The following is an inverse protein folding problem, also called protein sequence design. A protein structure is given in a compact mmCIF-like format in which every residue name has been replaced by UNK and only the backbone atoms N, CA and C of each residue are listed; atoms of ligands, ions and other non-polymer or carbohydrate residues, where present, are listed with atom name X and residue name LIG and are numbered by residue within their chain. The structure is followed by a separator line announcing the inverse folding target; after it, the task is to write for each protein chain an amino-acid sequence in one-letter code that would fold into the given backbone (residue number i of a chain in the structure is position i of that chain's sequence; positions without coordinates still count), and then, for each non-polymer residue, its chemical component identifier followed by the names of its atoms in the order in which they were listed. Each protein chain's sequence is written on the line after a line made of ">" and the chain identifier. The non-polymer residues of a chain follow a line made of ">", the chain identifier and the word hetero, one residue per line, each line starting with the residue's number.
data_IF_090658948600
#
_entry.id   IF_090658948600
#
_cell.length_a   1.000
_cell.length_b   1.000
_cell.length_c   1.000
_cell.angle_alpha   90.00
_cell.angle_beta   90.00
_cell.angle_gamma   90.00
#
_symmetry.space_group_name_H-M   'P 1'
#
loop_
_entity.id
_entity.type
_entity.pdbx_description
1 polymer ?
#
# COMPACT_ATOMS: atom_id res chain seq x y z
N UNK A 1 37.79 45.78 0.64
CA UNK A 1 36.43 45.66 1.79
C UNK A 1 36.02 44.23 1.21
N UNK A 2 36.27 43.29 2.35
CA UNK A 2 35.66 41.79 2.22
C UNK A 2 34.55 41.97 2.09
N UNK A 3 33.81 41.15 1.02
CA UNK A 3 31.91 40.41 0.88
C UNK A 3 32.18 39.37 1.34
N UNK A 4 31.60 39.05 2.59
CA UNK A 4 31.50 37.73 3.24
C UNK A 4 30.15 36.83 2.53
N UNK A 5 30.73 35.69 2.08
CA UNK A 5 29.45 34.78 1.65
C UNK A 5 29.19 34.10 2.47
N UNK A 6 28.09 34.49 3.17
CA UNK A 6 27.43 33.64 4.15
C UNK A 6 26.65 32.38 3.27
N UNK A 7 27.26 31.61 3.50
CA UNK A 7 26.11 30.15 2.92
C UNK A 7 25.75 29.95 3.72
N UNK A 8 24.34 30.20 3.79
CA UNK A 8 23.55 29.26 4.86
C UNK A 8 23.40 27.66 4.47
N UNK A 9 24.17 26.86 5.01
CA UNK A 9 24.10 25.60 4.99
C UNK A 9 22.69 25.43 4.82
N UNK A 10 21.76 24.74 4.25
CA UNK A 10 20.14 24.55 4.04
C UNK A 10 20.28 23.02 5.32
N UNK A 11 21.30 23.51 6.35
CA UNK A 11 21.03 21.91 7.14
C UNK A 11 19.16 21.27 7.01
N UNK A 12 19.68 20.24 6.58
CA UNK A 12 18.50 19.09 6.56
C UNK A 12 17.63 19.64 7.54
N UNK A 13 16.24 19.70 7.14
CA UNK A 13 15.41 19.66 8.20
C UNK A 13 14.80 18.33 8.30
N UNK A 14 15.55 17.43 9.41
CA UNK A 14 15.37 16.90 10.10
C UNK A 14 13.75 16.87 10.54
N UNK A 15 12.85 17.06 9.94
CA UNK A 15 11.31 16.66 10.61
C UNK A 15 11.67 15.81 12.46
N UNK A 16 11.85 16.47 13.04
CA UNK A 16 11.59 15.99 14.29
C UNK A 16 10.08 16.36 14.31
N UNK A 17 9.30 15.05 14.41
CA UNK A 17 8.26 15.17 14.47
C UNK A 17 7.73 15.27 16.31
N UNK A 18 7.78 16.42 16.05
CA UNK A 18 7.58 16.97 17.24
C UNK A 18 5.97 17.56 17.38
N UNK A 19 5.22 16.76 16.26
CA UNK A 19 3.96 17.56 16.21
C UNK A 19 3.26 16.16 16.38
N UNK A 20 1.67 15.85 16.62
CA UNK A 20 0.63 14.95 16.16
C UNK A 20 0.96 14.68 14.68
N UNK A 21 0.87 13.83 15.04
CA UNK A 21 0.37 12.77 13.35
C UNK A 21 -0.49 13.68 13.06
N UNK A 22 -0.93 13.95 11.32
CA UNK A 22 -1.37 13.93 11.14
C UNK A 22 -2.78 13.65 11.67
N UNK A 23 -4.48 14.59 11.34
CA UNK A 23 -5.40 14.02 11.77
C UNK A 23 -5.62 12.73 10.46
N UNK A 24 -6.20 11.99 10.24
CA UNK A 24 -7.06 11.28 9.49
C UNK A 24 -7.97 11.85 8.64
N UNK A 25 -7.42 11.95 6.88
CA UNK A 25 -8.48 12.93 5.99
C UNK A 25 -10.08 12.60 6.40
N UNK A 26 -10.51 13.64 6.21
CA UNK A 26 -12.44 13.29 6.61
C UNK A 26 -12.94 11.84 6.98
N UNK A 27 -13.76 12.82 8.28
CA UNK A 27 -14.71 11.41 7.93
C UNK A 27 -16.18 10.79 6.94
N UNK A 28 -15.77 11.70 6.13
CA UNK A 28 -17.22 11.71 5.06
C UNK A 28 -17.52 10.72 4.07
N UNK A 29 -15.81 10.06 4.19
CA UNK A 29 -15.92 8.62 3.30
C UNK A 29 -16.96 7.25 3.73
N UNK A 30 -17.77 7.22 3.04
CA UNK A 30 -18.80 5.68 3.24
C UNK A 30 -17.81 4.48 3.16
N UNK A 31 -17.21 3.99 4.08
CA UNK A 31 -16.19 2.92 4.61
C UNK A 31 -17.47 2.16 4.20
N UNK A 32 -17.13 1.09 3.20
CA UNK A 32 -18.17 -0.09 2.77
C UNK A 32 -17.74 -1.05 4.08
N UNK A 33 -19.46 -1.54 4.30
CA UNK A 33 -19.90 -2.27 5.50
C UNK A 33 -19.41 -3.85 5.36
N UNK A 34 -18.13 -4.06 4.30
CA UNK A 34 -17.66 -5.71 4.10
C UNK A 34 -17.09 -6.13 5.58
N UNK A 35 -17.67 -6.98 6.34
CA UNK A 35 -16.80 -7.49 7.18
C UNK A 35 -15.74 -8.41 7.04
N UNK A 36 -15.47 -9.04 5.57
CA UNK A 36 -14.60 -9.72 5.38
C UNK A 36 -13.13 -8.91 4.60
N UNK A 37 -13.42 -7.70 4.60
CA UNK A 37 -12.18 -6.81 3.78
C UNK A 37 -11.74 -5.72 5.05
N UNK A 38 -10.41 -5.22 4.82
CA UNK A 38 -10.02 -4.41 5.69
C UNK A 38 -9.86 -3.28 4.55
N UNK A 39 -10.43 -2.07 5.39
CA UNK A 39 -9.81 -1.06 4.17
C UNK A 39 -8.49 -0.40 5.14
N UNK A 40 -7.80 -0.09 4.15
CA UNK A 40 -6.47 1.62 4.56
C UNK A 40 -6.61 2.45 4.30
N UNK A 41 -5.83 3.58 4.12
CA UNK A 41 -5.87 4.86 3.62
C UNK A 41 -3.90 5.37 3.42
N UNK A 42 -3.72 4.82 2.29
CA UNK A 42 -2.61 4.98 2.39
C UNK A 42 -2.00 6.91 1.68
N UNK A 43 -1.31 7.81 2.82
CA UNK A 43 -1.70 9.14 2.25
C UNK A 43 0.11 9.60 2.62
N UNK A 44 0.57 10.91 1.79
CA UNK A 44 1.67 11.93 2.26
C UNK A 44 2.57 11.05 1.64
N UNK A 45 2.16 9.81 0.81
CA UNK A 45 3.32 9.47 -0.83
C UNK A 45 3.92 10.17 -1.04
N UNK A 46 5.03 10.90 -0.95
CA UNK A 46 5.79 11.34 -1.66
C UNK A 46 7.10 12.03 -1.42
N UNK A 47 7.89 12.03 -2.41
CA UNK A 47 9.36 12.09 -2.32
C UNK A 47 9.90 12.26 -0.89
N UNK A 48 9.51 13.84 -0.64
CA UNK A 48 9.68 14.49 0.32
C UNK A 48 9.04 14.64 1.84
N UNK A 49 7.76 13.24 2.00
CA UNK A 49 7.10 13.44 3.10
C UNK A 49 6.99 11.96 3.04
N UNK A 50 7.09 11.61 5.19
CA UNK A 50 6.74 10.64 5.24
C UNK A 50 5.35 9.97 5.01
N UNK A 51 5.04 8.44 3.98
CA UNK A 51 3.94 8.13 3.63
C UNK A 51 3.22 7.65 5.25
N UNK A 52 1.95 8.22 5.41
CA UNK A 52 0.96 7.67 6.53
C UNK A 52 0.14 6.59 6.09
N UNK A 53 -0.21 5.63 6.76
CA UNK A 53 -1.47 4.84 6.58
C UNK A 53 -2.20 4.89 7.82
N UNK A 54 -3.80 5.11 7.62
CA UNK A 54 -4.54 4.54 8.74
C UNK A 54 -5.75 3.72 8.25
N UNK A 55 -5.68 3.06 9.30
CA UNK A 55 -6.90 1.52 8.95
C UNK A 55 -7.85 2.42 9.29
N UNK A 56 -9.35 1.78 8.29
CA UNK A 56 -10.44 2.79 7.67
C UNK A 56 -11.34 1.94 8.23
N UNK A 57 -11.62 0.89 8.57
CA UNK A 57 -12.44 -0.52 8.77
C UNK A 57 -11.98 -1.87 9.47
N UNK A 58 -12.57 -2.28 10.19
CA UNK A 58 -12.10 -3.58 10.69
C UNK A 58 -10.89 -3.94 11.60
N UNK A 59 -10.66 -3.01 11.93
CA UNK A 59 -9.01 -2.83 12.86
C UNK A 59 -9.04 -4.20 13.83
N UNK A 60 -10.24 -5.21 14.51
CA UNK A 60 -9.82 -5.96 14.79
C UNK A 60 -9.28 -7.47 13.39
N UNK A 61 -9.43 -7.09 12.65
CA UNK A 61 -8.42 -8.31 11.31
C UNK A 61 -6.92 -8.15 11.39
N UNK A 62 -6.60 -6.82 12.27
CA UNK A 62 -5.14 -6.67 12.17
C UNK A 62 -4.73 -7.99 13.45
N UNK A 63 -4.26 -8.51 12.92
CA UNK A 63 -4.05 -10.39 14.09
C UNK A 63 -2.39 -10.58 14.13
N UNK A 64 -1.53 -9.14 14.10
CA UNK A 64 -0.18 -9.07 13.88
C UNK A 64 -0.25 -7.60 14.58
N UNK A 65 0.16 -7.83 16.06
CA UNK A 65 0.41 -6.52 16.64
C UNK A 65 1.63 -6.23 16.47
N UNK A 66 2.10 -5.27 15.86
CA UNK A 66 3.82 -4.77 15.93
C UNK A 66 3.82 -4.62 17.50
N UNK A 67 5.15 -5.70 17.91
CA UNK A 67 5.68 -5.76 19.21
C UNK A 67 5.66 -4.44 20.24
N UNK A 68 5.53 -3.69 19.42
CA UNK A 68 6.09 -2.28 20.35
C UNK A 68 4.73 -1.68 21.48
N UNK A 69 3.67 -2.39 21.15
CA UNK A 69 2.41 -1.57 21.82
C UNK A 69 1.96 -2.90 22.53
N UNK A 70 1.94 -2.66 23.93
CA UNK A 70 1.40 -3.93 25.18
C UNK A 70 -0.37 -3.98 24.65
N UNK A 71 -0.85 -4.68 25.30
CA UNK A 71 -2.26 -5.44 25.26
C UNK A 71 -2.98 -4.50 25.24
N UNK A 72 -2.64 -3.17 26.03
CA UNK A 72 -4.09 -1.95 25.65
C UNK A 72 -4.42 -0.96 24.79
N UNK A 73 -3.09 -0.87 23.53
CA UNK A 73 -3.33 0.10 22.41
C UNK A 73 -4.07 0.10 21.83
N UNK A 74 -5.38 0.50 21.79
CA UNK A 74 -6.48 0.26 20.88
C UNK A 74 -6.32 1.23 19.87
N UNK A 75 -6.22 0.54 18.47
CA UNK A 75 -5.93 1.14 17.22
C UNK A 75 -7.12 2.14 17.08
N UNK A 76 -6.46 3.54 17.07
CA UNK A 76 -7.38 4.58 17.00
C UNK A 76 -7.42 4.92 15.13
N UNK A 77 -8.54 5.27 15.07
CA UNK A 77 -9.12 5.71 13.47
C UNK A 77 -7.82 7.04 13.13
N UNK A 78 -7.90 7.87 14.54
CA UNK A 78 -7.00 9.00 14.01
C UNK A 78 -5.83 9.12 14.29
N UNK A 79 -5.28 7.56 14.54
CA UNK A 79 -3.94 7.63 14.52
C UNK A 79 -3.22 6.57 13.56
N UNK A 80 -2.26 6.91 12.40
CA UNK A 80 -1.15 5.93 11.49
C UNK A 80 -1.05 5.21 11.95
N UNK A 81 -0.31 3.98 11.77
CA UNK A 81 0.30 2.75 11.66
C UNK A 81 0.97 3.04 11.63
N UNK A 82 2.29 2.44 13.26
CA UNK A 82 3.77 2.62 12.48
C UNK A 82 3.51 1.09 11.82
N UNK A 83 4.87 0.94 10.71
CA UNK A 83 4.82 0.33 10.03
C UNK A 83 6.40 0.43 9.39
N UNK A 84 7.40 -0.73 9.81
CA UNK A 84 8.50 -1.14 9.65
C UNK A 84 8.97 -0.18 8.12
N UNK A 85 8.13 -0.70 6.71
CA UNK A 85 8.05 0.17 5.76
C UNK A 85 8.26 1.75 5.83
N UNK A 86 7.49 2.00 6.08
CA UNK A 86 7.09 3.37 6.62
C UNK A 86 8.09 4.24 7.60
N UNK A 87 8.49 3.49 8.54
CA UNK A 87 9.34 4.22 9.35
C UNK A 87 10.94 4.19 9.10
N UNK A 88 11.08 3.65 7.67
CA UNK A 88 12.47 3.35 7.06
C UNK A 88 12.52 4.82 5.91
N UNK A 89 11.86 5.47 5.67
CA UNK A 89 11.37 6.20 4.57
C UNK A 89 12.41 7.25 4.37
N UNK A 90 13.24 7.66 5.38
CA UNK A 90 14.63 8.53 4.97
C UNK A 90 15.77 7.45 3.98
N UNK A 91 16.07 6.61 4.70
CA UNK A 91 17.13 5.49 4.54
C UNK A 91 17.03 4.84 3.04
N UNK A 92 15.73 5.05 2.60
CA UNK A 92 15.32 3.60 1.01
C UNK A 92 14.22 4.44 0.60
N UNK A 93 14.13 3.92 -0.60
CA UNK A 93 13.03 4.55 -1.58
C UNK A 93 11.80 3.19 -1.37
N UNK A 94 11.04 4.02 -0.39
CA UNK A 94 9.79 3.06 -0.25
C UNK A 94 8.99 3.23 -1.39
N UNK A 95 8.45 2.45 -1.64
CA UNK A 95 7.41 1.77 -2.78
C UNK A 95 6.04 1.29 -2.25
N UNK A 96 5.16 1.65 -2.78
CA UNK A 96 3.62 1.77 -2.13
C UNK A 96 3.23 -0.06 -2.04
N UNK A 97 3.84 -0.97 -2.80
CA UNK A 97 3.72 -2.60 -2.72
C UNK A 97 4.52 -2.79 -1.49
N UNK A 98 5.60 -2.09 -1.04
CA UNK A 98 6.10 -2.61 0.10
C UNK A 98 5.19 -2.38 1.80
N UNK A 99 4.51 -0.83 1.19
CA UNK A 99 3.41 -0.99 2.63
C UNK A 99 2.45 -1.88 2.00
N UNK A 100 1.65 -1.78 1.13
CA UNK A 100 1.03 -2.89 1.08
C UNK A 100 1.16 -4.54 1.64
N UNK A 101 2.42 -4.92 1.21
CA UNK A 101 2.74 -5.97 1.31
C UNK A 101 3.05 -6.54 3.26
N UNK A 102 3.14 -5.29 3.74
CA UNK A 102 3.65 -4.95 5.29
C UNK A 102 1.68 -5.48 6.08
N UNK A 103 0.85 -4.41 5.15
CA UNK A 103 -0.71 -4.46 5.45
C UNK A 103 -1.07 -6.22 5.21
N UNK A 104 -0.82 -6.72 4.39
CA UNK A 104 -1.41 -8.10 4.26
C UNK A 104 -0.80 -8.91 5.28
N UNK A 105 0.52 -8.59 5.63
CA UNK A 105 1.26 -9.28 6.53
C UNK A 105 0.49 -8.92 8.08
N UNK A 106 0.11 -8.16 7.77
CA UNK A 106 -0.50 -7.27 9.71
C UNK A 106 -1.90 -8.57 9.37
N UNK A 107 -2.52 -8.04 8.20
CA UNK A 107 -4.03 -8.98 8.61
C UNK A 107 -4.49 -9.77 8.28
N UNK A 108 -3.18 -11.04 7.94
CA UNK A 108 -3.23 -12.37 7.72
C UNK A 108 -2.31 -13.22 8.71
N UNK A 109 -2.68 -14.36 8.91
CA UNK A 109 -2.02 -15.41 9.79
C UNK A 109 -2.71 -16.37 9.47
N UNK A 110 -1.80 -17.96 8.82
CA UNK A 110 -0.15 -17.58 8.14
C UNK A 110 -0.32 -16.47 6.99
N UNK A 111 0.90 -15.80 7.02
CA UNK A 111 1.27 -14.66 6.18
C UNK A 111 1.08 -15.59 4.80
N UNK A 112 0.60 -14.55 3.88
CA UNK A 112 0.50 -15.58 2.33
C UNK A 112 2.38 -15.58 1.42
N UNK A 113 1.98 -16.27 0.71
CA UNK A 113 3.75 -16.31 0.43
C UNK A 113 3.55 -15.36 -0.84
N UNK A 114 2.46 -15.34 -1.57
CA UNK A 114 2.73 -13.99 -2.47
C UNK A 114 1.52 -12.88 -1.72
N UNK A 115 1.95 -11.69 -1.79
CA UNK A 115 1.23 -10.74 -0.52
C UNK A 115 0.64 -9.76 -1.55
N UNK A 116 0.17 -10.41 -2.65
CA UNK A 116 -0.42 -10.00 -4.08
C UNK A 116 -1.01 -10.66 -5.15
N UNK A 117 -1.51 -11.81 -3.85
CA UNK A 117 -2.58 -13.03 -4.74
C UNK A 117 -3.93 -12.46 -5.22
N UNK A 118 -4.07 -12.56 -6.68
CA UNK A 118 -5.51 -12.32 -7.41
C UNK A 118 -6.78 -12.79 -6.64
N UNK A 119 -7.64 -12.41 -6.43
CA UNK A 119 -9.06 -13.51 -6.26
C UNK A 119 -9.87 -12.92 -7.71
N UNK A 120 -9.83 -13.89 -8.73
CA UNK A 120 -10.05 -14.27 -9.62
C UNK A 120 -11.75 -14.20 -10.18
N UNK A 121 -12.18 -14.58 -8.96
CA UNK A 121 -13.50 -14.59 -8.75
C UNK A 121 -13.65 -13.06 -8.77
N UNK A 122 -13.64 -12.26 -8.02
CA UNK A 122 -13.94 -10.82 -7.99
C UNK A 122 -13.94 -10.31 -9.35
N UNK A 123 -13.15 -10.80 -10.20
CA UNK A 123 -12.55 -10.10 -11.52
C UNK A 123 -13.90 -10.74 -12.12
N UNK A 124 -14.27 -12.20 -11.80
CA UNK A 124 -15.52 -12.85 -13.06
C UNK A 124 -16.64 -12.50 -12.67
N UNK A 125 -16.91 -11.61 -11.68
CA UNK A 125 -18.22 -11.32 -11.11
C UNK A 125 -18.50 -9.44 -11.71
N UNK A 126 -17.54 -9.07 -12.11
CA UNK A 126 -17.35 -7.60 -12.81
C UNK A 126 -17.99 -7.73 -14.32
N UNK A 127 -18.77 -6.64 -14.46
CA UNK A 127 -19.05 -6.04 -15.97
C UNK A 127 -18.22 -6.39 -16.82
N UNK A 128 -18.44 -6.57 -18.08
CA UNK A 128 -16.88 -7.08 -19.02
C UNK A 128 -16.34 -5.86 -18.82
N UNK A 129 -17.11 -4.30 -19.60
CA UNK A 129 -15.91 -3.53 -19.40
C UNK A 129 -15.32 -2.57 -18.23
N UNK A 130 -15.69 -3.10 -16.98
CA UNK A 130 -15.53 -2.55 -15.77
C UNK A 130 -13.97 -3.79 -15.25
N UNK A 131 -14.25 -5.54 -15.64
CA UNK A 131 -13.56 -6.22 -16.00
C UNK A 131 -11.93 -5.72 -16.52
N UNK A 132 -12.11 -5.45 -18.19
CA UNK A 132 -11.04 -5.04 -18.60
C UNK A 132 -10.16 -4.21 -17.98
N UNK A 133 -10.90 -3.16 -17.55
CA UNK A 133 -10.31 -1.81 -16.65
C UNK A 133 -9.69 -2.23 -15.91
N UNK A 134 -10.19 -3.34 -14.80
CA UNK A 134 -9.82 -3.62 -13.47
C UNK A 134 -8.72 -4.61 -14.08
N UNK A 135 -8.72 -5.70 -14.58
CA UNK A 135 -7.40 -6.50 -15.15
C UNK A 135 -6.42 -5.50 -15.60
N UNK A 136 -6.24 -4.61 -16.95
CA UNK A 136 -5.44 -3.63 -17.20
C UNK A 136 -4.68 -3.02 -15.93
N UNK A 137 -5.47 -2.15 -15.33
CA UNK A 137 -4.65 -1.80 -13.70
C UNK A 137 -4.21 -2.64 -13.00
N UNK A 138 -4.67 -4.08 -12.36
CA UNK A 138 -3.96 -4.98 -11.79
C UNK A 138 -2.90 -5.36 -12.56
N UNK A 139 -2.58 -5.69 -13.65
CA UNK A 139 -1.47 -6.06 -14.55
C UNK A 139 -0.42 -4.88 -14.59
N UNK A 140 -0.53 -3.37 -14.72
CA UNK A 140 0.17 -2.43 -14.46
C UNK A 140 0.54 -2.27 -13.28
N UNK A 141 -0.19 -2.53 -12.40
CA UNK A 141 0.60 -2.57 -10.74
C UNK A 141 1.50 -3.92 -11.03
N UNK A 142 0.99 -5.16 -10.98
CA UNK A 142 2.04 -6.16 -10.93
C UNK A 142 3.22 -6.36 -11.55
N UNK A 143 2.81 -5.37 -13.01
CA UNK A 143 4.43 -5.10 -13.87
C UNK A 143 5.11 -4.25 -13.36
N UNK A 144 5.03 -3.25 -12.65
CA UNK A 144 5.44 -2.51 -11.58
C UNK A 144 6.24 -2.95 -10.67
N UNK A 145 6.09 -3.79 -9.53
CA UNK A 145 6.29 -4.59 -8.93
C UNK A 145 7.44 -5.35 -9.42
N UNK A 146 7.01 -6.10 -10.19
CA UNK A 146 8.28 -6.87 -10.69
C UNK A 146 9.61 -6.38 -11.05
N UNK A 147 9.15 -5.00 -11.80
CA UNK A 147 10.34 -3.91 -12.62
C UNK A 147 10.88 -3.59 -11.32
N UNK A 148 10.74 -2.92 -10.67
CA UNK A 148 11.16 -2.02 -9.77
C UNK A 148 11.12 -2.04 -8.04
N UNK A 149 11.06 -3.65 -8.19
CA UNK A 149 11.50 -4.33 -6.80
C UNK A 149 12.49 -4.95 -6.87
N UNK A 150 13.69 -5.04 -5.49
CA UNK A 150 14.66 -6.09 -5.89
C UNK A 150 13.81 -8.04 -5.93
N UNK A 151 14.44 -8.67 -6.31
CA UNK A 151 14.06 -9.58 -6.88
C UNK A 151 13.65 -10.05 -5.24
N UNK A 152 12.10 -10.81 -5.22
CA UNK A 152 11.23 -11.31 -4.37
C UNK A 152 11.27 -12.17 -4.08
N UNK A 153 11.20 -13.33 -2.70
CA UNK A 153 11.10 -14.20 -2.57
C UNK A 153 9.46 -14.72 -3.00
N UNK A 154 8.86 -13.66 -3.77
CA UNK A 154 7.47 -14.16 -4.31
C UNK A 154 7.19 -13.67 -5.80
N UNK A 155 8.13 -13.03 -6.01
CA UNK A 155 8.62 -12.13 -7.59
C UNK A 155 7.64 -13.36 -8.36
N UNK A 156 8.49 -14.67 -8.50
CA UNK A 156 8.04 -15.65 -9.71
C UNK A 156 6.23 -15.93 -9.44
N UNK A 157 5.51 -15.87 -8.02
CA UNK A 157 4.57 -16.08 -8.01
C UNK A 157 3.72 -14.52 -8.53
N UNK A 158 3.85 -13.50 -8.67
CA UNK A 158 3.33 -12.52 -8.51
C UNK A 158 3.38 -12.43 -10.43
N UNK A 159 4.68 -13.08 -11.15
CA UNK A 159 4.66 -13.30 -12.19
C UNK A 159 4.19 -14.57 -13.31
N UNK A 160 3.87 -15.36 -12.48
CA UNK A 160 2.34 -16.33 -12.75
C UNK A 160 1.05 -16.02 -12.91
N UNK A 161 0.81 -14.77 -11.53
CA UNK A 161 -0.45 -14.45 -11.79
C UNK A 161 -0.70 -13.35 -12.57
N UNK A 162 0.76 -12.51 -12.88
CA UNK A 162 0.41 -11.50 -14.11
C UNK A 162 0.09 -12.28 -15.51
N UNK A 163 0.62 -13.32 -15.57
CA UNK A 163 0.75 -14.44 -16.88
C UNK A 163 -0.60 -14.33 -17.35
N UNK A 164 -0.91 -14.75 -16.03
CA UNK A 164 -2.70 -15.21 -16.13
C UNK A 164 -3.89 -14.17 -16.53
N UNK A 165 -3.73 -13.20 -15.61
CA UNK A 165 -4.82 -11.66 -15.95
C UNK A 165 -4.14 -11.06 -17.40
N UNK A 166 -3.07 -11.19 -17.69
CA UNK A 166 -2.48 -10.48 -18.90
C UNK A 166 -3.56 -11.35 -19.99
N UNK A 167 -3.34 -13.06 -19.71
CA UNK A 167 -4.21 -13.60 -20.83
C UNK A 167 -5.81 -13.33 -20.71
N UNK A 168 -6.16 -13.49 -19.97
CA UNK A 168 -7.83 -13.07 -19.50
C UNK A 168 -8.18 -12.05 -19.97
N UNK A 169 -7.20 -10.47 -19.70
CA UNK A 169 -7.60 -9.58 -19.87
C UNK A 169 -7.83 -9.01 -21.55
N UNK A 170 -6.83 -9.79 -22.52
CA UNK A 170 -6.58 -9.91 -23.86
C UNK A 170 -7.71 -10.40 -24.21
N UNK A 171 -8.32 -12.01 -24.25
CA UNK A 171 -9.31 -12.09 -24.19
C UNK A 171 -10.78 -11.71 -24.05
N UNK A 172 -10.81 -10.61 -22.76
CA UNK A 172 -12.21 -9.84 -22.57
C UNK A 172 -12.20 -8.68 -23.66
N UNK A 173 -10.77 -8.29 -23.83
CA UNK A 173 -10.46 -7.41 -24.70
C UNK A 173 -11.20 -7.49 -26.43
N UNK A 174 -10.81 -8.50 -26.73
CA UNK A 174 -11.24 -9.14 -27.98
C UNK A 174 -12.69 -9.82 -27.68
N UNK A 175 -13.39 -10.23 -26.44
CA UNK A 175 -15.09 -10.05 -27.17
C UNK A 175 -15.72 -8.95 -26.56
N UNK A 176 -14.86 -7.68 -26.10
CA UNK A 176 -15.47 -6.52 -26.27
C UNK A 176 -15.67 -5.70 -28.10
N UNK A 177 -14.55 -6.13 -28.57
CA UNK A 177 -14.51 -5.44 -30.02
C UNK A 177 -15.29 -6.16 -30.83
N UNK A 178 -16.23 -7.35 -30.59
CA UNK A 178 -16.91 -8.14 -31.55
C UNK A 178 -18.43 -7.63 -31.90
#
# INVERSE_FOLDING_TARGET
>A
MLSQNTQQKLSGYGFMDIGLPPASPSDNETVPEDSKSTMFLIAGYSRYSCPYVWVRSNHERLVKRSDDHGPTTRYSKDSPLKLKSTSAWQEKDIKVWDIIAELVKLCTLPSPRNPFVIDMEYFDALPLQERIIALGAMSHFMQNVLNNGPDKSYSGLVSDDLREITKRHFTDFQMFLQ
#
